data_IF_421084673830
#
_entry.id   IF_421084673830
#
_cell.length_a   1.000
_cell.length_b   1.000
_cell.length_c   1.000
_cell.angle_alpha   90.00
_cell.angle_beta   90.00
_cell.angle_gamma   90.00
#
_symmetry.space_group_name_H-M   'P 1'
#
loop_
_entity.id
_entity.type
_entity.pdbx_description
1 polymer ?
#
# COMPACT_ATOMS: atom_id res chain seq x y z
N UNK A 1 6.88 11.30 38.61
CA UNK A 1 6.28 11.16 37.57
C UNK A 1 6.86 10.17 36.79
N UNK A 2 7.86 10.62 36.58
CA UNK A 2 9.10 9.03 35.43
C UNK A 2 8.45 7.34 35.93
N UNK A 3 8.33 6.68 37.32
CA UNK A 3 7.78 5.56 37.75
C UNK A 3 5.90 5.74 36.85
N UNK A 4 5.55 6.21 36.67
CA UNK A 4 3.92 6.48 36.05
C UNK A 4 4.19 5.91 34.33
N UNK A 5 5.44 6.81 33.92
CA UNK A 5 5.65 6.89 31.97
C UNK A 5 5.75 5.34 31.83
N UNK A 6 7.01 4.77 32.64
CA UNK A 6 7.92 3.70 32.84
C UNK A 6 6.24 2.44 32.65
N UNK A 7 5.57 2.89 33.71
CA UNK A 7 4.85 1.40 33.47
C UNK A 7 3.43 1.76 32.09
N UNK A 8 3.26 2.83 31.86
CA UNK A 8 2.24 2.87 30.40
C UNK A 8 3.17 2.10 29.25
N UNK A 9 4.08 3.26 28.88
CA UNK A 9 4.80 2.47 27.96
C UNK A 9 5.11 0.72 28.07
N UNK A 10 5.04 0.60 29.40
CA UNK A 10 5.33 -1.39 29.15
C UNK A 10 4.03 -1.89 29.08
N UNK A 11 2.89 -1.55 29.10
CA UNK A 11 1.73 -1.62 29.24
C UNK A 11 1.14 -1.81 27.66
N UNK A 12 1.34 -0.22 26.90
CA UNK A 12 1.41 -0.29 25.38
C UNK A 12 1.77 -1.33 24.41
N UNK A 13 3.21 -1.52 24.85
CA UNK A 13 4.20 -2.41 24.24
C UNK A 13 3.60 -3.90 24.48
N UNK A 14 3.23 -4.01 25.66
CA UNK A 14 2.31 -5.76 25.94
C UNK A 14 0.83 -5.73 25.34
N UNK A 15 0.62 -4.76 25.04
CA UNK A 15 -0.53 -4.93 24.27
C UNK A 15 -1.10 -4.95 23.03
N UNK A 16 -0.10 -3.87 22.18
CA UNK A 16 0.44 -4.52 20.43
C UNK A 16 1.32 -5.97 20.45
N UNK A 17 2.45 -6.63 21.29
CA UNK A 17 2.90 -7.78 21.38
C UNK A 17 1.47 -8.88 20.89
N UNK A 18 0.61 -8.36 22.12
CA UNK A 18 -0.67 -9.75 22.34
C UNK A 18 -1.59 -9.58 21.21
N UNK A 19 -1.84 -8.37 20.31
CA UNK A 19 -2.67 -7.63 19.15
C UNK A 19 -1.59 -8.46 17.78
N UNK A 20 -0.62 -8.34 17.81
CA UNK A 20 0.53 -9.00 17.09
C UNK A 20 0.01 -10.54 16.65
N UNK A 21 0.48 -10.92 18.14
CA UNK A 21 -0.19 -12.84 18.33
C UNK A 21 -1.58 -13.21 17.77
N UNK A 22 -2.50 -12.14 17.80
CA UNK A 22 -3.77 -12.43 17.13
C UNK A 22 -4.18 -12.53 15.76
N UNK A 23 -3.33 -11.35 15.31
CA UNK A 23 -2.90 -11.14 14.23
C UNK A 23 -2.69 -12.78 13.39
N UNK A 24 -1.17 -13.06 13.96
CA UNK A 24 -0.78 -14.21 13.14
C UNK A 24 -1.49 -15.02 13.61
N UNK A 25 -2.22 -15.51 14.38
CA UNK A 25 -2.93 -16.47 14.21
C UNK A 25 -4.07 -16.63 13.78
N UNK A 26 -4.93 -15.49 13.38
CA UNK A 26 -6.01 -15.22 12.24
C UNK A 26 -5.50 -15.74 11.10
N UNK A 27 -4.49 -14.94 10.76
CA UNK A 27 -3.90 -15.41 9.23
C UNK A 27 -3.39 -16.74 8.84
N UNK A 28 -2.98 -17.12 9.91
CA UNK A 28 -2.81 -19.23 10.06
C UNK A 28 -4.16 -19.51 9.80
N UNK A 29 -5.15 -19.11 10.19
CA UNK A 29 -6.77 -19.96 9.99
C UNK A 29 -7.09 -19.67 8.90
N UNK A 30 -6.42 -18.88 8.08
CA UNK A 30 -7.46 -18.38 6.88
C UNK A 30 -6.81 -19.84 5.70
N UNK A 31 -8.29 -19.92 5.18
CA UNK A 31 -8.22 -21.36 4.18
C UNK A 31 -9.35 -21.05 3.02
N UNK A 32 -9.83 -19.80 2.78
CA UNK A 32 -10.40 -19.43 1.35
C UNK A 32 -9.42 -19.30 0.45
N UNK A 33 -10.24 -19.31 -0.69
CA UNK A 33 -9.40 -19.05 -1.98
C UNK A 33 -8.87 -17.62 -1.99
N UNK A 34 -7.14 -17.18 -2.46
CA UNK A 34 -6.35 -16.74 -2.33
C UNK A 34 -5.70 -15.95 -0.54
N UNK A 35 -6.09 -17.02 -0.02
CA UNK A 35 -5.53 -16.56 1.60
C UNK A 35 -4.22 -16.30 1.67
N UNK A 36 -3.76 -17.43 0.49
CA UNK A 36 -2.26 -17.75 0.41
C UNK A 36 -1.31 -17.30 -0.43
N UNK A 37 -0.14 -16.97 -0.55
CA UNK A 37 0.73 -16.08 -1.33
C UNK A 37 1.32 -17.12 -1.92
N UNK A 38 1.35 -17.27 -3.57
CA UNK A 38 1.82 -17.87 -4.54
C UNK A 38 3.07 -17.32 -5.26
N UNK A 39 3.31 -15.60 -5.16
CA UNK A 39 4.44 -15.21 -5.43
C UNK A 39 5.38 -14.81 -4.83
N UNK A 40 6.58 -15.24 -5.46
CA UNK A 40 7.87 -14.28 -4.22
C UNK A 40 7.79 -13.35 -3.92
N UNK A 41 8.93 -12.99 -2.69
CA UNK A 41 8.69 -11.89 -2.46
C UNK A 41 10.79 -11.72 -2.29
N UNK A 42 11.14 -10.39 -2.51
CA UNK A 42 12.44 -10.45 -2.64
C UNK A 42 13.40 -11.13 -3.39
N UNK A 43 12.63 -11.55 -4.35
CA UNK A 43 13.37 -11.83 -5.68
C UNK A 43 14.37 -11.23 -6.10
N UNK A 44 15.77 -12.02 -7.12
CA UNK A 44 16.63 -11.64 -7.92
C UNK A 44 16.16 -10.96 -9.00
N UNK A 45 16.31 -9.83 -9.35
CA UNK A 45 16.08 -9.05 -10.39
C UNK A 45 15.89 -9.72 -11.88
N UNK A 46 14.71 -9.94 -12.27
CA UNK A 46 14.57 -10.65 -13.31
C UNK A 46 15.31 -10.03 -14.86
N UNK A 47 15.31 -10.74 -15.93
CA UNK A 47 15.95 -9.86 -17.02
C UNK A 47 15.01 -8.99 -17.63
N UNK A 48 15.21 -7.53 -18.47
CA UNK A 48 14.16 -6.62 -18.93
C UNK A 48 13.98 -7.33 -20.01
N UNK A 49 12.09 -7.48 -20.48
CA UNK A 49 11.91 -7.66 -21.38
C UNK A 49 11.17 -6.65 -22.17
N UNK A 50 11.72 -6.06 -23.40
CA UNK A 50 10.97 -4.85 -24.02
C UNK A 50 9.20 -4.90 -24.35
N UNK A 51 8.55 -6.51 -24.22
CA UNK A 51 7.43 -7.02 -24.91
C UNK A 51 6.71 -7.36 -23.87
N UNK A 52 7.21 -7.82 -22.27
CA UNK A 52 5.99 -7.79 -21.23
C UNK A 52 5.09 -6.50 -20.95
N UNK A 53 3.90 -7.18 -21.14
CA UNK A 53 3.09 -6.15 -20.52
C UNK A 53 2.92 -6.18 -18.91
N UNK A 54 2.70 -5.07 -18.36
CA UNK A 54 2.53 -5.46 -17.04
C UNK A 54 1.04 -4.53 -16.49
N UNK A 55 0.11 -4.95 -15.45
CA UNK A 55 -0.78 -4.07 -14.66
C UNK A 55 -0.14 -4.07 -13.46
N UNK A 56 0.34 -2.75 -13.10
CA UNK A 56 0.67 -2.69 -11.67
C UNK A 56 -0.51 -2.23 -10.44
N UNK A 57 -0.35 -2.42 -9.67
CA UNK A 57 -1.89 -2.00 -8.55
C UNK A 57 -1.72 -1.48 -7.24
N UNK A 58 -1.97 -0.01 -7.07
CA UNK A 58 -1.40 -0.26 -5.19
C UNK A 58 -2.23 -0.88 -4.31
N UNK A 59 -2.32 -0.82 -3.22
CA UNK A 59 -3.13 -1.76 -2.57
C UNK A 59 -4.16 -0.90 -1.77
N UNK A 60 -3.21 -0.28 -0.59
CA UNK A 60 -4.31 0.83 -0.06
C UNK A 60 -5.15 1.97 -0.70
N UNK A 61 -6.32 1.79 -0.21
CA UNK A 61 -7.48 2.32 -0.50
C UNK A 61 -8.00 1.72 -2.32
N UNK A 62 -7.32 1.34 -2.89
CA UNK A 62 -7.61 0.67 -3.79
C UNK A 62 -8.08 -0.62 -4.30
N UNK A 63 -7.46 -1.31 -3.54
CA UNK A 63 -7.81 -2.81 -3.50
C UNK A 63 -8.50 -3.12 -2.69
N UNK A 64 -9.12 -1.91 -1.76
CA UNK A 64 -10.24 -2.14 -0.75
C UNK A 64 -10.50 -0.41 -0.77
N UNK A 65 -11.68 -0.28 -0.45
CA UNK A 65 -12.22 1.08 -0.27
C UNK A 65 -11.99 1.80 0.99
N UNK A 66 -11.71 3.30 0.13
CA UNK A 66 -11.41 4.67 1.43
C UNK A 66 -12.57 4.12 2.58
N UNK A 67 -13.68 3.60 2.06
CA UNK A 67 -14.48 3.75 2.95
C UNK A 67 -14.56 2.69 4.19
N UNK A 68 -13.27 1.78 4.15
CA UNK A 68 -13.09 0.86 5.14
C UNK A 68 -12.48 1.61 6.02
N UNK A 69 -12.15 2.73 6.16
CA UNK A 69 -11.89 3.46 7.46
C UNK A 69 -10.25 2.96 8.01
N UNK A 70 -9.83 2.05 7.27
CA UNK A 70 -8.39 1.75 8.12
C UNK A 70 -7.62 2.87 7.91
N UNK A 71 -7.41 4.07 7.77
CA UNK A 71 -6.53 5.13 7.67
C UNK A 71 -7.14 5.85 8.73
N UNK A 72 -7.89 5.67 9.68
CA UNK A 72 -8.33 6.30 10.58
C UNK A 72 -8.22 5.60 11.97
N UNK A 73 -7.88 3.83 11.92
CA UNK A 73 -7.24 3.40 12.78
C UNK A 73 -5.71 3.03 12.92
N UNK A 74 -4.98 3.57 11.35
CA UNK A 74 -3.82 4.46 11.29
C UNK A 74 -3.77 5.60 11.87
N UNK A 75 -4.36 6.39 11.78
CA UNK A 75 -3.95 7.62 12.71
C UNK A 75 -4.07 7.54 14.32
N UNK A 76 -4.83 6.70 15.06
CA UNK A 76 -5.06 6.53 16.16
C UNK A 76 -3.91 5.95 16.71
N UNK A 77 -3.27 5.02 15.53
CA UNK A 77 -2.33 4.02 15.85
C UNK A 77 -1.00 4.79 16.14
N UNK A 78 -0.65 5.98 14.85
CA UNK A 78 0.07 6.54 15.00
C UNK A 78 0.16 7.50 16.24
N UNK A 79 -0.97 8.52 16.34
CA UNK A 79 -1.07 9.29 17.56
C UNK A 79 -0.72 8.57 19.10
N UNK A 80 -0.76 7.41 19.10
CA UNK A 80 -0.75 6.58 20.64
C UNK A 80 1.04 6.15 20.34
N UNK A 81 1.76 5.80 19.07
CA UNK A 81 2.78 6.04 18.93
C UNK A 81 3.58 7.04 19.60
N UNK A 82 3.08 8.41 19.00
CA UNK A 82 4.01 9.57 19.33
C UNK A 82 3.88 9.86 21.13
N UNK A 83 2.54 9.66 21.43
CA UNK A 83 2.13 9.87 23.02
C UNK A 83 3.05 8.58 23.92
N UNK A 84 3.32 7.93 23.63
CA UNK A 84 3.87 6.84 24.27
C UNK A 84 5.35 6.26 23.91
N UNK A 85 5.60 7.05 22.37
CA UNK A 85 7.50 6.78 22.14
C UNK A 85 8.00 7.81 22.06
N UNK A 86 7.17 9.07 21.59
CA UNK A 86 8.27 10.49 21.37
C UNK A 86 7.65 11.02 22.81
N UNK A 87 6.75 10.79 22.94
CA UNK A 87 6.55 11.71 24.22
C UNK A 87 5.66 13.07 23.46
N UNK A 88 5.18 13.18 22.65
CA UNK A 88 4.52 14.13 21.71
C UNK A 88 3.05 14.37 22.35
N UNK A 89 2.38 15.85 22.36
CA UNK A 89 0.93 15.77 22.58
C UNK A 89 0.23 15.43 21.23
N UNK A 90 -1.06 14.65 21.93
CA UNK A 90 -1.92 14.29 20.37
C UNK A 90 -1.87 15.83 19.21
N UNK A 91 -2.39 16.68 19.89
CA UNK A 91 -2.30 18.27 18.78
C UNK A 91 -0.93 18.23 18.02
N UNK A 92 -0.03 18.19 18.65
CA UNK A 92 1.35 18.10 18.12
C UNK A 92 1.62 17.46 17.13
N UNK A 93 1.09 16.01 17.56
CA UNK A 93 1.40 14.52 16.70
C UNK A 93 0.18 14.83 15.72
N UNK A 94 -0.86 15.27 15.41
CA UNK A 94 -1.64 15.29 14.57
C UNK A 94 -1.07 16.43 13.63
N UNK A 95 -0.54 17.38 13.56
CA UNK A 95 0.10 18.25 13.09
C UNK A 95 1.22 17.31 12.04
N UNK A 96 1.95 16.78 12.82
CA UNK A 96 3.33 16.50 12.05
C UNK A 96 2.38 15.14 11.61
N UNK A 97 1.84 14.38 12.09
CA UNK A 97 1.40 13.26 10.54
C UNK A 97 0.81 14.02 9.19
N UNK A 98 0.63 15.07 9.58
CA UNK A 98 -0.25 15.85 8.35
C UNK A 98 1.10 16.61 7.23
N UNK A 99 1.91 17.01 8.04
CA UNK A 99 2.60 17.45 7.50
C UNK A 99 3.69 16.93 6.68
N UNK A 100 4.33 15.94 7.54
CA UNK A 100 5.23 14.74 7.00
C UNK A 100 3.90 14.21 5.49
N UNK A 101 3.36 13.63 5.89
CA UNK A 101 2.62 13.24 4.86
C UNK A 101 2.46 13.93 3.53
N UNK A 102 2.02 15.72 3.99
CA UNK A 102 1.93 16.14 2.62
C UNK A 102 3.02 16.46 2.01
N UNK A 103 4.37 16.85 2.96
CA UNK A 103 5.65 16.92 2.62
C UNK A 103 6.48 15.97 1.75
N UNK A 104 6.19 14.48 2.14
CA UNK A 104 7.28 13.34 2.06
C UNK A 104 6.90 12.56 1.29
N UNK A 105 5.30 12.25 1.03
CA UNK A 105 4.05 11.37 0.55
C UNK A 105 4.31 10.12 1.44
N UNK A 106 4.85 10.16 3.25
CA UNK A 106 4.62 9.09 3.93
C UNK A 106 5.36 9.43 4.78
N UNK A 107 4.35 9.73 5.96
CA UNK A 107 4.58 10.40 7.40
C UNK A 107 5.70 9.93 7.74
N UNK A 108 6.32 8.52 7.92
CA UNK A 108 7.26 7.88 8.61
C UNK A 108 8.90 8.46 7.96
N UNK A 109 8.76 9.00 6.87
CA UNK A 109 10.01 9.61 6.59
C UNK A 109 10.15 10.89 6.90
N UNK A 110 8.99 11.64 7.51
CA UNK A 110 9.47 13.13 7.99
C UNK A 110 10.17 12.59 9.48
N UNK A 111 9.41 11.34 10.17
CA UNK A 111 9.30 11.35 11.61
C UNK A 111 11.01 10.85 11.59
N UNK A 112 11.66 9.79 10.90
CA UNK A 112 12.88 9.60 10.58
C UNK A 112 13.90 10.54 10.48
N UNK A 113 13.18 11.33 9.58
CA UNK A 113 14.20 12.85 9.41
C UNK A 113 14.32 13.91 10.39
N UNK A 114 13.62 13.87 11.18
CA UNK A 114 13.15 14.90 12.52
C UNK A 114 13.03 14.71 13.29
N UNK A 115 12.86 13.41 13.72
CA UNK A 115 12.80 12.82 15.12
C UNK A 115 13.46 11.62 15.67
N UNK A 116 14.44 11.07 14.72
CA UNK A 116 15.58 9.76 14.90
C UNK A 116 14.26 8.88 15.34
N UNK A 117 13.14 8.24 14.43
CA UNK A 117 12.59 7.38 14.59
C UNK A 117 13.05 5.90 14.03
N UNK A 118 13.37 5.03 14.66
CA UNK A 118 13.14 3.67 14.49
C UNK A 118 12.23 2.98 13.29
N UNK A 119 11.88 3.06 11.97
CA UNK A 119 11.10 2.91 11.19
C UNK A 119 10.70 1.62 11.56
N UNK A 120 11.16 0.31 11.62
CA UNK A 120 11.06 -0.87 11.94
C UNK A 120 10.08 -0.76 12.84
N UNK A 121 10.57 0.00 14.21
CA UNK A 121 9.66 -0.38 15.69
C UNK A 121 9.06 0.59 15.54
N UNK A 122 8.41 1.61 14.29
CA UNK A 122 7.31 2.64 14.34
C UNK A 122 6.27 1.53 13.70
N UNK A 123 6.43 0.77 12.45
CA UNK A 123 5.76 -0.04 11.81
C UNK A 123 4.89 -1.17 12.47
N UNK A 124 6.28 -2.04 13.37
CA UNK A 124 5.40 -2.50 14.25
C UNK A 124 4.39 -2.59 15.13
N UNK A 125 4.91 -1.33 15.84
CA UNK A 125 4.04 -0.45 16.83
C UNK A 125 2.54 0.24 16.34
N UNK A 126 2.79 0.41 14.96
CA UNK A 126 1.85 1.26 14.37
C UNK A 126 0.45 0.39 13.31
N UNK A 127 1.36 -0.09 12.09
CA UNK A 127 1.13 -0.79 11.10
C UNK A 127 0.70 -2.03 11.03
N UNK A 128 1.84 -2.72 11.53
CA UNK A 128 1.74 -4.31 11.75
C UNK A 128 0.37 -4.67 12.90
N UNK A 129 0.56 -4.26 13.74
CA UNK A 129 -0.16 -3.79 15.30
C UNK A 129 -1.68 -3.88 14.41
N UNK A 130 -2.06 -3.13 13.37
CA UNK A 130 -3.71 -3.11 13.41
C UNK A 130 -4.63 -4.15 12.94
N UNK A 131 -5.65 -4.36 13.72
CA UNK A 131 -6.44 -5.95 13.61
C UNK A 131 -7.06 -5.29 12.50
N UNK A 132 -6.64 -5.54 10.87
CA UNK A 132 -7.26 -5.45 9.68
C UNK A 132 -8.13 -6.30 9.28
N UNK A 133 -7.61 -7.84 9.90
CA UNK A 133 -9.16 -8.13 9.58
C UNK A 133 -10.26 -7.88 10.52
N UNK A 134 -10.34 -7.76 11.30
CA UNK A 134 -12.01 -7.14 11.47
C UNK A 134 -12.50 -6.12 10.64
N UNK A 135 -12.18 -5.54 9.59
CA UNK A 135 -12.08 -4.63 8.54
C UNK A 135 -12.40 -5.67 6.87
N UNK A 136 -11.01 -6.05 6.94
CA UNK A 136 -10.85 -6.77 5.57
C UNK A 136 -11.63 -7.94 5.31
N UNK A 137 -12.02 -8.86 4.51
CA UNK A 137 -12.90 -9.90 3.99
C UNK A 137 -12.57 -9.33 3.05
N UNK A 138 -12.59 -11.36 2.64
CA UNK A 138 -12.65 -11.81 0.84
C UNK A 138 -13.46 -10.95 -0.27
N UNK A 139 -13.15 -10.48 -0.98
CA UNK A 139 -13.86 -9.23 -2.03
C UNK A 139 -13.82 -10.23 -3.02
N UNK A 140 -15.24 -11.10 -3.32
CA UNK A 140 -15.23 -12.13 -4.42
C UNK A 140 -15.90 -11.39 -5.66
N UNK A 141 -16.12 -9.88 -5.91
CA UNK A 141 -16.33 -9.18 -6.69
C UNK A 141 -15.07 -8.92 -7.44
N UNK A 142 -14.21 -8.39 -6.29
CA UNK A 142 -12.85 -7.93 -6.75
C UNK A 142 -11.67 -9.11 -7.45
N UNK A 143 -11.82 -10.33 -6.86
CA UNK A 143 -11.37 -11.68 -6.88
C UNK A 143 -11.35 -12.14 -8.80
N UNK A 144 -12.92 -12.16 -9.00
CA UNK A 144 -13.67 -12.53 -10.03
C UNK A 144 -12.89 -11.56 -11.20
N UNK A 145 -13.12 -10.05 -11.16
CA UNK A 145 -12.56 -9.37 -12.13
C UNK A 145 -11.02 -9.55 -12.32
N UNK A 146 -10.10 -9.70 -11.15
CA UNK A 146 -8.79 -9.86 -11.67
C UNK A 146 -8.51 -11.44 -12.18
N UNK A 147 -9.28 -12.26 -11.70
CA UNK A 147 -9.09 -14.08 -12.66
C UNK A 147 -9.49 -13.42 -13.90
N UNK A 148 -10.15 -13.13 -14.25
CA UNK A 148 -10.99 -12.39 -15.62
C UNK A 148 -10.44 -11.51 -16.58
N UNK A 149 -8.97 -10.87 -15.90
CA UNK A 149 -7.98 -9.89 -16.12
C UNK A 149 -6.96 -10.65 -16.17
N UNK A 150 -6.72 -11.70 -15.45
CA UNK A 150 -5.65 -13.32 -16.01
C UNK A 150 -6.19 -14.10 -17.34
N UNK A 151 -7.46 -13.79 -17.64
CA UNK A 151 -7.44 -15.28 -18.33
C UNK A 151 -7.64 -14.65 -19.62
N UNK A 152 -8.15 -12.82 -19.83
CA UNK A 152 -7.90 -12.63 -21.05
C UNK A 152 -6.51 -12.43 -21.47
N UNK A 153 -5.41 -12.69 -20.80
CA UNK A 153 -4.01 -12.87 -21.45
C UNK A 153 -3.49 -11.55 -22.13
N UNK A 154 -4.07 -10.44 -21.76
CA UNK A 154 -4.19 -9.26 -22.62
C UNK A 154 -3.02 -8.62 -21.92
N UNK A 155 -2.54 -8.68 -20.58
CA UNK A 155 -1.21 -8.50 -19.55
C UNK A 155 -0.22 -9.97 -18.97
N UNK A 156 0.40 -9.77 -18.95
CA UNK A 156 1.68 -11.13 -18.70
C UNK A 156 1.53 -11.12 -17.18
N UNK A 157 1.53 -9.57 -16.44
CA UNK A 157 1.86 -10.22 -15.21
C UNK A 157 0.75 -8.73 -14.91
N UNK A 158 0.30 -9.17 -13.24
CA UNK A 158 -0.20 -8.13 -12.41
C UNK A 158 0.92 -8.46 -11.32
N UNK A 159 1.37 -6.61 -11.37
CA UNK A 159 2.04 -6.36 -10.14
C UNK A 159 1.74 -5.62 -9.24
N UNK A 160 1.80 -5.93 -7.51
CA UNK A 160 1.90 -4.88 -6.39
C UNK A 160 2.38 -3.86 -6.66
N UNK A 161 2.37 -2.78 -6.67
CA UNK A 161 3.43 -1.69 -5.92
C UNK A 161 2.82 -0.62 -5.23
N UNK A 162 3.14 -0.43 -3.73
CA UNK A 162 2.81 0.05 -2.96
C UNK A 162 3.81 1.14 -1.70
N UNK A 163 3.39 1.88 -1.21
CA UNK A 163 4.44 2.94 -0.27
C UNK A 163 4.13 1.77 1.07
N UNK A 164 3.53 1.14 1.25
CA UNK A 164 3.61 0.40 2.17
C UNK A 164 4.82 -0.85 2.81
N UNK A 165 4.97 -1.28 3.92
CA UNK A 165 6.12 -2.38 3.79
C UNK A 165 5.34 -3.62 3.41
N UNK A 166 6.18 -4.65 3.33
CA UNK A 166 5.94 -6.21 2.68
C UNK A 166 4.86 -6.67 3.65
N UNK A 167 5.08 -6.32 5.20
CA UNK A 167 4.10 -7.34 6.42
C UNK A 167 2.62 -6.65 5.58
N UNK A 168 2.56 -5.61 5.52
CA UNK A 168 1.06 -4.91 5.91
C UNK A 168 0.39 -5.14 4.45
N UNK A 169 1.23 -5.13 3.36
CA UNK A 169 0.71 -5.49 1.76
C UNK A 169 0.11 -7.31 1.50
N UNK A 170 0.98 -7.98 1.84
CA UNK A 170 0.79 -9.31 2.32
C UNK A 170 -0.29 -9.46 3.05
N UNK A 171 -0.70 -9.09 4.04
CA UNK A 171 -1.76 -9.08 5.08
C UNK A 171 -3.44 -8.57 4.33
N UNK A 172 -2.85 -7.72 3.88
CA UNK A 172 -4.24 -7.32 3.00
C UNK A 172 -4.88 -7.97 1.71
N UNK A 173 -3.45 -8.64 1.36
CA UNK A 173 -4.11 -9.09 -0.13
C UNK A 173 -4.23 -10.61 0.49
N UNK A 174 -3.59 -11.20 1.78
CA UNK A 174 -4.33 -12.12 2.52
C UNK A 174 -5.86 -12.73 2.60
N UNK A 175 -6.05 -11.17 3.31
CA UNK A 175 -7.33 -10.96 3.40
C UNK A 175 -8.32 -10.78 2.77
N UNK A 176 -8.10 -9.81 1.82
CA UNK A 176 -8.88 -9.92 0.48
C UNK A 176 -9.14 -10.89 0.03
N UNK A 177 -8.33 -12.21 -0.09
CA UNK A 177 -8.77 -13.40 -0.71
C UNK A 177 -7.85 -13.23 -2.34
N UNK A 178 -6.83 -12.81 -2.26
CA UNK A 178 -6.05 -12.11 -3.55
C UNK A 178 -4.20 -12.69 -3.87
N UNK A 179 -4.19 -13.45 -2.67
CA UNK A 179 -2.32 -13.82 -2.94
C UNK A 179 -2.04 -14.63 -4.09
N UNK A 180 -2.83 -15.36 -4.68
CA UNK A 180 -2.50 -15.70 -5.81
C UNK A 180 -2.89 -15.08 -7.43
N UNK A 181 -2.94 -13.95 -7.34
CA UNK A 181 -3.61 -13.57 -8.49
C UNK A 181 -2.59 -12.63 -9.18
N UNK A 182 -1.70 -12.10 -8.34
CA UNK A 182 -0.36 -11.47 -8.61
C UNK A 182 1.11 -12.20 -8.88
N UNK A 183 1.35 -11.79 -9.69
CA UNK A 183 3.17 -12.51 -10.22
C UNK A 183 4.37 -11.54 -9.19
N UNK A 184 4.58 -10.78 -8.28
CA UNK A 184 5.09 -10.16 -7.77
C UNK A 184 4.44 -8.81 -6.95
N UNK A 185 5.84 -7.79 -5.88
CA UNK A 185 5.64 -6.93 -5.34
C UNK A 185 6.69 -6.33 -4.98
N UNK A 186 6.42 -4.78 -5.41
CA UNK A 186 7.30 -3.88 -5.16
C UNK A 186 6.47 -3.16 -3.97
N UNK A 187 7.40 -3.07 -3.04
CA UNK A 187 6.52 -1.91 -1.51
C UNK A 187 7.71 -0.87 -1.14
N UNK A 188 7.52 -0.34 -0.16
CA UNK A 188 8.77 0.94 0.16
C UNK A 188 9.47 -0.32 1.70
N UNK A 189 10.78 -0.28 1.20
CA UNK A 189 11.77 -1.36 1.95
C UNK A 189 12.10 -0.25 3.37
N UNK A 190 11.24 -0.11 4.49
CA UNK A 190 11.69 0.11 5.81
C UNK A 190 12.89 0.10 6.34
N UNK A 191 13.53 -1.59 6.17
CA UNK A 191 14.54 -1.93 6.78
C UNK A 191 15.83 -1.09 5.96
N UNK A 192 15.59 -0.10 4.96
CA UNK A 192 16.52 0.57 4.89
C UNK A 192 16.27 1.70 4.92
N UNK A 193 16.07 2.41 5.93
CA UNK A 193 16.09 3.62 6.45
C UNK A 193 16.56 4.64 5.61
N UNK A 194 17.47 4.87 5.21
CA UNK A 194 18.44 6.05 4.95
C UNK A 194 17.65 6.58 3.97
N UNK A 195 17.54 5.22 2.90
CA UNK A 195 16.58 6.08 1.34
C UNK A 195 15.24 5.32 1.46
N UNK A 196 14.25 5.70 2.07
CA UNK A 196 13.18 5.18 2.57
C UNK A 196 11.93 5.78 0.31
N UNK A 197 12.26 4.80 0.08
CA UNK A 197 11.63 5.37 -1.46
C UNK A 197 10.48 4.79 -1.76
N UNK A 198 9.51 5.83 -1.60
CA UNK A 198 8.67 5.96 -2.20
C UNK A 198 7.49 6.38 -2.94
N UNK A 199 6.77 6.38 -3.82
CA UNK A 199 5.65 6.73 -4.81
C UNK A 199 5.60 7.95 -4.00
N UNK A 200 5.69 9.31 -4.82
CA UNK A 200 5.40 9.63 -6.53
C UNK A 200 6.94 9.57 -6.84
N UNK A 201 8.08 9.19 -6.09
CA UNK A 201 9.36 9.52 -6.53
C UNK A 201 9.65 8.47 -7.86
N UNK A 202 10.50 9.14 -8.55
CA UNK A 202 11.01 8.45 -9.92
C UNK A 202 11.68 7.02 -9.50
N UNK A 203 12.31 6.85 -8.81
CA UNK A 203 12.89 5.73 -8.00
C UNK A 203 12.29 4.73 -7.74
N UNK A 204 10.74 5.18 -7.11
CA UNK A 204 10.11 3.98 -6.94
C UNK A 204 9.63 3.34 -8.18
N UNK A 205 9.28 4.24 -9.53
CA UNK A 205 8.87 3.59 -10.46
C UNK A 205 10.10 2.64 -11.19
N UNK A 206 10.76 3.29 -11.32
CA UNK A 206 12.64 2.54 -11.84
C UNK A 206 12.93 1.26 -10.95
N UNK A 207 12.54 1.17 -9.75
CA UNK A 207 12.66 -0.14 -8.49
C UNK A 207 11.26 -0.97 -9.32
N UNK A 208 10.40 -0.60 -9.30
CA UNK A 208 9.02 -1.16 -10.16
C UNK A 208 9.17 -1.83 -11.31
N UNK A 209 9.78 -1.29 -12.02
CA UNK A 209 9.89 -1.77 -13.32
C UNK A 209 11.06 -2.43 -13.48
N UNK A 210 12.25 -2.99 -12.65
CA UNK A 210 13.36 -3.48 -12.68
C UNK A 210 12.91 -5.02 -11.63
N UNK A 211 11.95 -4.55 -10.79
CA UNK A 211 11.82 -5.21 -9.95
C UNK A 211 10.98 -6.48 -10.89
N UNK A 212 9.75 -6.15 -11.76
CA UNK A 212 8.99 -6.56 -12.51
C UNK A 212 9.11 -7.15 -13.72
N UNK A 213 10.53 -6.92 -14.11
CA UNK A 213 11.03 -7.09 -15.17
C UNK A 213 10.60 -6.38 -16.80
N UNK A 214 9.71 -4.99 -16.50
CA UNK A 214 9.50 -4.42 -17.82
C UNK A 214 10.43 -3.78 -18.01
N UNK A 215 10.50 -3.67 -19.87
CA UNK A 215 11.26 -3.18 -20.50
C UNK A 215 10.80 -1.50 -21.27
N UNK A 216 10.01 -1.34 -21.12
CA UNK A 216 9.26 0.00 -21.39
C UNK A 216 7.74 0.28 -20.96
N UNK A 217 8.00 1.07 -20.40
CA UNK A 217 6.58 1.94 -20.01
C UNK A 217 5.48 1.97 -20.76
N UNK A 218 5.78 2.02 -22.23
CA UNK A 218 4.38 2.05 -22.85
C UNK A 218 3.72 0.39 -23.26
N UNK A 219 4.45 -0.52 -22.45
CA UNK A 219 3.74 -1.81 -22.17
C UNK A 219 3.24 -1.82 -20.54
N UNK A 220 2.82 -0.86 -20.10
CA UNK A 220 2.38 -0.76 -18.50
C UNK A 220 1.42 0.03 -18.26
N UNK A 221 0.42 -0.62 -17.58
CA UNK A 221 -0.92 -0.22 -16.99
C UNK A 221 -0.86 0.37 -15.46
N UNK A 222 -1.39 0.99 -15.23
CA UNK A 222 -1.11 1.41 -13.28
C UNK A 222 -2.59 2.13 -13.11
N UNK A 223 -2.51 1.74 -12.21
CA UNK A 223 -3.83 2.25 -10.99
C UNK A 223 -3.94 2.00 -9.80
N UNK A 224 -3.84 3.51 -9.30
CA UNK A 224 -3.66 4.01 -8.04
C UNK A 224 -4.34 5.39 -7.43
N UNK A 225 -4.87 5.64 -5.93
CA UNK A 225 -5.47 7.01 -5.45
C UNK A 225 -5.29 8.24 -5.71
N UNK A 226 -3.86 7.99 -5.27
CA UNK A 226 -2.77 9.16 -5.43
C UNK A 226 -2.67 9.67 -6.72
N UNK A 227 -3.02 10.97 -7.13
CA UNK A 227 -3.43 12.21 -8.47
C UNK A 227 -1.66 11.96 -8.27
N UNK A 228 -1.08 12.56 -7.67
CA UNK A 228 0.30 12.46 -7.69
C UNK A 228 1.58 10.87 -8.38
N UNK A 229 1.08 10.11 -8.08
CA UNK A 229 1.43 8.93 -8.38
C UNK A 229 0.80 8.78 -9.86
N UNK A 230 0.03 9.15 -10.06
CA UNK A 230 -0.48 9.27 -11.29
C UNK A 230 0.16 9.88 -12.03
N UNK A 231 0.49 11.06 -11.75
CA UNK A 231 1.03 11.99 -12.69
C UNK A 231 2.38 11.33 -13.17
N UNK A 232 3.08 10.98 -12.00
CA UNK A 232 4.59 10.47 -11.79
C UNK A 232 4.31 9.12 -13.34
N UNK A 233 2.88 8.27 -13.04
CA UNK A 233 3.05 7.20 -14.21
C UNK A 233 3.21 7.74 -15.61
N UNK A 234 2.02 8.91 -15.67
CA UNK A 234 1.88 9.30 -16.97
C UNK A 234 3.22 10.08 -17.96
N UNK A 235 3.68 10.86 -16.55
CA UNK A 235 5.09 11.58 -17.08
C UNK A 235 5.80 11.07 -17.63
N UNK A 236 6.34 9.54 -17.39
CA UNK A 236 7.54 8.44 -17.48
C UNK A 236 6.88 7.34 -19.02
N UNK A 237 5.73 8.06 -19.48
CA UNK A 237 5.25 7.17 -20.42
C UNK A 237 4.46 5.55 -20.52
N UNK A 238 3.53 5.41 -19.22
CA UNK A 238 2.68 4.86 -18.77
C UNK A 238 1.40 4.80 -19.94
N UNK A 239 1.30 3.15 -20.56
CA UNK A 239 0.60 3.19 -21.47
C UNK A 239 -0.88 3.66 -21.53
N UNK A 240 -1.52 3.59 -20.15
CA UNK A 240 -2.59 4.14 -19.20
C UNK A 240 -2.45 4.12 -17.66
N UNK A 241 -2.91 5.35 -17.31
CA UNK A 241 -2.85 5.41 -15.66
C UNK A 241 -4.18 5.66 -15.30
N UNK A 242 -5.06 4.88 -14.49
CA UNK A 242 -6.55 4.94 -13.66
C UNK A 242 -6.32 5.72 -12.43
N UNK A 243 -6.95 6.92 -12.31
CA UNK A 243 -6.92 7.37 -11.16
C UNK A 243 -8.19 7.30 -10.35
N UNK A 244 -8.03 6.35 -9.59
CA UNK A 244 -9.42 5.75 -8.40
C UNK A 244 -9.59 6.99 -7.54
N UNK A 245 -10.97 7.37 -7.64
CA UNK A 245 -11.37 8.08 -6.51
C UNK A 245 -12.48 8.03 -6.35
N UNK A 246 -12.53 7.74 -5.26
CA UNK A 246 -13.79 7.53 -4.14
C UNK A 246 -15.39 8.12 -4.24
N UNK A 247 -14.96 9.20 -3.59
CA UNK A 247 -15.25 10.85 -3.57
C UNK A 247 -14.35 11.87 -3.72
N UNK A 248 -15.59 12.98 -4.56
CA UNK A 248 -15.18 14.33 -4.55
C UNK A 248 -13.79 14.77 -2.68
N UNK A 249 -14.37 14.10 -1.88
CA UNK A 249 -13.15 14.54 -0.91
C UNK A 249 -11.78 14.41 -1.11
N UNK A 250 -11.99 13.34 -1.94
CA UNK A 250 -10.29 12.31 -1.58
C UNK A 250 -9.17 13.32 -2.72
N UNK A 251 -9.66 14.03 -3.29
CA UNK A 251 -8.96 14.96 -3.91
C UNK A 251 -8.41 15.82 -3.43
N UNK A 252 -9.07 16.17 -2.51
CA UNK A 252 -8.45 17.43 -1.38
C UNK A 252 -6.95 16.75 -0.40
N UNK A 253 -7.26 15.62 0.03
CA UNK A 253 -6.31 14.47 0.17
C UNK A 253 -5.32 13.97 -0.48
N UNK A 254 -5.93 13.27 -1.71
CA UNK A 254 -4.63 12.89 -2.60
C UNK A 254 -4.31 13.05 -3.26
N UNK A 255 -4.65 14.26 -3.29
CA UNK A 255 -4.21 15.45 -4.96
C UNK A 255 -5.45 15.12 -5.63
N UNK A 256 -4.86 16.23 -6.78
CA UNK A 256 -6.02 16.11 -7.86
C UNK A 256 -5.91 15.39 -9.05
N UNK A 257 -6.89 15.24 -10.09
CA UNK A 257 -7.03 14.17 -11.09
C UNK A 257 -6.04 14.65 -11.91
N UNK A 258 -4.92 13.80 -12.61
CA UNK A 258 -3.85 14.78 -13.56
C UNK A 258 -4.73 14.26 -14.89
N UNK A 259 -4.33 15.13 -16.00
CA UNK A 259 -5.15 15.01 -17.48
C UNK A 259 -4.50 14.18 -17.81
N UNK A 260 -5.15 13.45 -18.60
CA UNK A 260 -5.01 12.19 -19.57
C UNK A 260 -4.83 11.21 -18.85
N UNK A 261 -5.62 11.40 -17.57
CA UNK A 261 -5.76 9.91 -17.00
C UNK A 261 -7.25 9.48 -16.94
N UNK A 262 -7.56 8.16 -16.85
CA UNK A 262 -9.11 7.59 -16.44
C UNK A 262 -9.60 7.45 -15.21
N UNK A 263 -10.52 7.91 -14.90
CA UNK A 263 -11.16 8.18 -13.68
C UNK A 263 -12.07 6.78 -13.54
N UNK A 264 -11.84 6.22 -12.20
CA UNK A 264 -13.28 5.51 -11.81
C UNK A 264 -13.25 5.59 -10.16
N UNK A 265 -13.97 5.06 -9.72
CA UNK A 265 -14.98 5.26 -8.37
C UNK A 265 -15.07 4.01 -7.49
N UNK A 266 -14.51 3.11 -8.43
CA UNK A 266 -14.26 1.72 -7.61
C UNK A 266 -13.59 0.57 -8.77
N UNK A 267 -12.58 0.05 -7.82
CA UNK A 267 -11.52 -0.52 -8.35
C UNK A 267 -12.26 -1.38 -9.68
N UNK A 268 -13.50 -2.24 -9.64
CA UNK A 268 -14.60 -2.84 -9.83
C UNK A 268 -14.70 -2.79 -10.99
N UNK A 269 -15.02 -1.08 -11.23
CA UNK A 269 -14.79 -0.66 -12.82
C UNK A 269 -13.97 -0.36 -13.80
N UNK A 270 -12.58 -1.34 -13.11
CA UNK A 270 -11.41 -1.58 -14.38
C UNK A 270 -11.69 -2.06 -15.85
N UNK A 271 -13.05 -2.89 -15.79
CA UNK A 271 -13.53 -3.64 -16.95
C UNK A 271 -14.12 -2.49 -18.05
N UNK A 272 -14.59 -1.16 -17.79
CA UNK A 272 -15.30 -0.70 -18.33
C UNK A 272 -14.22 0.38 -18.61
N UNK A 273 -13.24 0.93 -17.91
CA UNK A 273 -12.00 2.06 -18.23
C UNK A 273 -11.18 1.50 -19.15
N UNK A 274 -11.15 0.17 -19.20
CA UNK A 274 -9.93 -0.50 -19.86
C UNK A 274 -10.21 -1.76 -20.46
N UNK A 275 -11.36 -1.61 -21.59
CA UNK A 275 -12.31 -2.67 -21.82
C UNK A 275 -11.31 -3.91 -22.87
N UNK A 276 -10.43 -3.27 -23.32
CA UNK A 276 -9.08 -4.00 -23.69
C UNK A 276 -8.72 -4.83 -23.26
N UNK A 277 -8.26 -4.75 -21.74
CA UNK A 277 -7.88 -5.55 -21.32
C UNK A 277 -8.83 -7.29 -20.59
N UNK A 278 -9.84 -6.54 -20.92
CA UNK A 278 -10.75 -7.61 -20.48
C UNK A 278 -11.33 -8.39 -21.24
N UNK A 279 -11.14 -8.30 -22.54
CA UNK A 279 -11.48 -9.24 -23.45
C UNK A 279 -10.80 -10.28 -24.56
#
# INVERSE_FOLDING_TARGET
MTIQFDNQENQYKKDVQEQLRKNIEHLDSLTHPGCMITFPVDQPLPESDPDLKIFFFDIDNCLYSLSTKIHDLMQISILNYFRNTLNISHEEAHILHRTYYKEYGLAIRGLKLHHDVDVMEYNQLVDDSLPLQDILKPNLKLREMLINLRKSKSVDKLWLFTNAYKNHALRCIRLLGLGDLFDGITYCDYSHPEELICKPNPKAFERAKLQSGLGDWANAWFVDDGGSNIQQGISIGMKKCIHLVETENDNFILGQTPEGSIVINNIVDLPTAVPELFQ
#
